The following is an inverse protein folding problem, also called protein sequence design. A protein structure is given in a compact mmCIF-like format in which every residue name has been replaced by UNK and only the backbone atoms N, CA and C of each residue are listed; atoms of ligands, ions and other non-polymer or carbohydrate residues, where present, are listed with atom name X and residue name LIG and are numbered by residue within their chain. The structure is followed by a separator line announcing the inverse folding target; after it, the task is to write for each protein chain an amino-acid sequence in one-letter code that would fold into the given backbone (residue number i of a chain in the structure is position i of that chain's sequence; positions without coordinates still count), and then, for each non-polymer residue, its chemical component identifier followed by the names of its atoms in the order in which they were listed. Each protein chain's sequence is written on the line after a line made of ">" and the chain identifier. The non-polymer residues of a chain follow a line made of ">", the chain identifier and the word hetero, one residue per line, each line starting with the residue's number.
data_IF_469895817350
#
_entry.id   IF_469895817350
#
_cell.length_a   1.000
_cell.length_b   1.000
_cell.length_c   1.000
_cell.angle_alpha   90.00
_cell.angle_beta   90.00
_cell.angle_gamma   90.00
#
_symmetry.space_group_name_H-M   'P 1'
#
loop_
_entity.id
_entity.type
_entity.pdbx_description
1 polymer ?
#
# COMPACT_ATOMS: atom_id res chain seq x y z
N UNK A 1 15.74 -30.90 -23.71
CA UNK A 1 15.64 -32.33 -23.17
C UNK A 1 14.76 -32.02 -22.02
N UNK A 2 13.90 -30.97 -21.50
CA UNK A 2 13.34 -31.35 -19.97
C UNK A 2 11.96 -31.64 -19.90
N UNK A 3 11.85 -32.27 -19.10
CA UNK A 3 10.65 -33.70 -18.90
C UNK A 3 9.94 -32.90 -17.78
N UNK A 4 8.90 -32.15 -18.31
CA UNK A 4 7.83 -31.24 -17.23
C UNK A 4 6.94 -32.44 -17.19
N UNK A 5 6.78 -33.84 -16.01
CA UNK A 5 5.87 -34.48 -15.81
C UNK A 5 6.08 -34.96 -14.59
N UNK A 6 4.90 -34.05 -13.81
CA UNK A 6 4.13 -35.39 -13.10
C UNK A 6 2.85 -34.10 -12.74
N UNK A 7 1.72 -34.48 -13.51
CA UNK A 7 0.39 -33.49 -13.12
C UNK A 7 0.23 -33.32 -14.49
N UNK A 8 -1.51 -33.53 -15.22
CA UNK A 8 -2.13 -32.77 -16.41
C UNK A 8 -1.72 -31.24 -15.89
N UNK A 9 -1.10 -30.73 -16.68
CA UNK A 9 -0.46 -28.85 -16.51
C UNK A 9 -2.08 -28.63 -16.93
N UNK A 10 -1.98 -27.47 -16.39
CA UNK A 10 -3.37 -26.78 -16.33
C UNK A 10 -3.34 -25.47 -16.90
N UNK A 11 -4.32 -25.93 -17.77
CA UNK A 11 -4.60 -24.91 -19.22
C UNK A 11 -4.30 -23.97 -19.67
N UNK A 12 -4.13 -23.20 -18.28
CA UNK A 12 -4.29 -21.61 -18.46
C UNK A 12 -2.88 -21.74 -17.97
N UNK A 13 -1.91 -22.15 -17.55
CA UNK A 13 -0.87 -21.98 -17.15
C UNK A 13 -0.03 -21.96 -18.28
N UNK A 14 0.01 -22.48 -19.00
CA UNK A 14 0.59 -22.91 -20.46
C UNK A 14 1.09 -21.71 -20.87
N UNK A 15 0.13 -20.91 -22.18
CA UNK A 15 0.44 -19.31 -22.22
C UNK A 15 1.07 -18.72 -21.71
N UNK A 16 1.36 -18.87 -20.04
CA UNK A 16 2.15 -17.50 -20.06
C UNK A 16 3.36 -17.81 -19.29
N UNK A 17 3.79 -19.60 -19.51
CA UNK A 17 4.86 -19.73 -19.24
C UNK A 17 5.45 -19.71 -20.96
N UNK A 18 5.03 -19.86 -21.66
CA UNK A 18 5.08 -19.62 -23.55
C UNK A 18 5.68 -18.21 -23.51
N UNK A 19 4.81 -17.07 -23.09
CA UNK A 19 5.16 -15.44 -23.00
C UNK A 19 6.56 -15.10 -22.03
N UNK A 20 6.75 -15.90 -20.93
CA UNK A 20 7.88 -15.53 -20.04
C UNK A 20 8.84 -16.27 -20.61
N UNK A 21 8.85 -17.36 -21.57
CA UNK A 21 9.97 -17.90 -22.42
C UNK A 21 10.66 -17.13 -23.37
N UNK A 22 9.41 -16.35 -24.19
CA UNK A 22 9.79 -15.57 -25.67
C UNK A 22 10.29 -14.20 -24.80
N UNK A 23 9.87 -13.89 -23.81
CA UNK A 23 10.90 -12.32 -23.45
C UNK A 23 12.29 -13.15 -22.75
N UNK A 24 12.18 -14.17 -22.78
CA UNK A 24 13.98 -14.83 -21.87
C UNK A 24 14.52 -14.45 -23.37
N UNK A 25 14.24 -15.18 -24.16
CA UNK A 25 14.57 -15.72 -25.23
C UNK A 25 14.94 -13.51 -26.41
N UNK A 26 14.16 -13.24 -26.24
CA UNK A 26 13.94 -11.79 -26.82
C UNK A 26 15.62 -11.32 -26.39
N UNK A 27 15.40 -10.96 -24.78
CA UNK A 27 16.42 -10.24 -23.65
C UNK A 27 17.52 -11.20 -23.43
N UNK A 28 17.91 -12.49 -24.00
CA UNK A 28 19.28 -13.22 -23.90
C UNK A 28 19.33 -13.73 -22.43
N UNK A 29 18.22 -13.57 -21.72
CA UNK A 29 18.93 -13.82 -20.33
C UNK A 29 18.79 -15.38 -20.01
N UNK A 30 19.32 -15.46 -18.91
CA UNK A 30 19.12 -17.20 -18.33
C UNK A 30 18.09 -17.05 -16.95
N UNK A 31 17.19 -17.74 -16.90
CA UNK A 31 15.97 -17.93 -15.90
C UNK A 31 16.49 -19.23 -15.37
N UNK A 32 17.10 -18.61 -13.68
CA UNK A 32 16.76 -20.06 -12.64
C UNK A 32 15.54 -20.18 -11.68
N UNK A 33 14.96 -21.04 -11.57
CA UNK A 33 13.97 -21.48 -10.51
C UNK A 33 14.95 -22.23 -9.45
N UNK A 34 14.77 -21.31 -8.09
CA UNK A 34 15.34 -21.58 -6.90
C UNK A 34 13.89 -21.74 -5.80
N UNK A 35 13.56 -22.93 -5.01
CA UNK A 35 12.45 -22.63 -4.16
C UNK A 35 13.32 -21.94 -2.92
N UNK A 36 12.55 -21.03 -2.40
CA UNK A 36 13.11 -20.23 -1.11
C UNK A 36 11.79 -20.72 -0.35
N UNK A 37 12.39 -21.14 1.07
CA UNK A 37 11.21 -21.35 2.07
C UNK A 37 10.39 -20.30 2.53
N UNK A 38 9.57 -20.06 2.75
CA UNK A 38 8.08 -19.17 2.87
C UNK A 38 8.47 -18.44 4.07
N UNK A 39 9.64 -19.44 4.94
CA UNK A 39 10.06 -18.30 6.15
C UNK A 39 11.24 -17.51 5.53
N UNK A 40 12.15 -17.46 5.04
CA UNK A 40 13.32 -16.94 4.42
C UNK A 40 12.28 -16.13 2.81
N UNK A 41 10.75 -16.27 2.88
CA UNK A 41 10.56 -15.15 1.49
C UNK A 41 9.77 -13.88 2.64
N UNK A 42 10.36 -13.84 3.61
CA UNK A 42 9.12 -13.07 4.60
C UNK A 42 8.77 -11.33 3.93
N UNK A 43 10.11 -11.27 2.81
CA UNK A 43 9.91 -9.50 2.04
C UNK A 43 8.80 -9.59 1.06
N UNK A 44 9.18 -10.48 0.61
CA UNK A 44 8.26 -10.74 -0.98
C UNK A 44 6.97 -11.22 -0.63
N UNK A 45 6.89 -12.10 1.03
CA UNK A 45 5.03 -12.41 1.25
C UNK A 45 4.27 -10.77 1.87
N UNK A 46 5.02 -10.42 2.42
CA UNK A 46 4.67 -9.50 3.32
C UNK A 46 4.17 -7.89 2.22
N UNK A 47 4.68 -8.16 1.03
CA UNK A 47 4.64 -7.28 0.04
C UNK A 47 3.35 -7.13 -0.51
N UNK A 48 2.93 -8.18 -1.39
CA UNK A 48 1.05 -8.58 -1.58
C UNK A 48 0.04 -8.86 -0.38
N UNK A 49 0.60 -9.16 0.85
CA UNK A 49 -0.04 -9.01 1.79
C UNK A 49 -0.67 -7.35 2.55
N UNK A 50 0.26 -7.02 2.09
CA UNK A 50 0.49 -5.46 2.58
C UNK A 50 -0.60 -4.34 1.62
N UNK A 51 -0.43 -5.23 0.15
CA UNK A 51 -1.33 -4.60 -0.84
C UNK A 51 -3.12 -5.37 -0.28
N UNK A 52 -3.29 -6.06 0.16
CA UNK A 52 -4.90 -6.12 0.60
C UNK A 52 -5.60 -6.65 1.72
N UNK A 53 -4.20 -6.10 2.37
CA UNK A 53 -4.90 -5.98 3.87
C UNK A 53 -4.24 -4.60 4.73
N UNK A 54 -5.11 -3.69 5.25
CA UNK A 54 -4.37 -2.97 5.63
C UNK A 54 -3.92 -2.60 6.85
N UNK A 55 -2.81 -3.58 6.87
CA UNK A 55 -1.55 -3.87 7.93
C UNK A 55 -0.59 -3.35 8.13
N UNK A 56 -0.40 -1.58 7.93
CA UNK A 56 0.55 -0.96 8.15
C UNK A 56 0.23 -0.41 9.95
N UNK A 57 0.62 -1.51 10.76
CA UNK A 57 0.20 -1.16 12.28
C UNK A 57 0.85 -0.23 12.87
N UNK A 58 0.29 0.68 13.29
CA UNK A 58 1.15 1.57 14.17
C UNK A 58 0.87 1.86 15.64
N UNK A 59 1.84 1.36 16.46
CA UNK A 59 1.56 1.90 17.72
C UNK A 59 1.06 3.11 18.25
N UNK A 60 -0.48 2.79 18.98
CA UNK A 60 -1.19 3.80 19.45
C UNK A 60 -0.75 4.97 20.46
N UNK A 61 0.71 4.58 21.21
CA UNK A 61 1.26 5.42 21.99
C UNK A 61 2.15 6.34 21.21
N UNK A 62 2.86 6.31 20.21
CA UNK A 62 3.37 6.63 19.25
C UNK A 62 3.01 7.87 18.66
N UNK A 63 0.90 7.42 18.32
CA UNK A 63 0.17 8.18 17.26
C UNK A 63 -0.37 9.44 18.48
N UNK A 64 -0.61 8.94 19.32
CA UNK A 64 -1.22 9.96 20.58
C UNK A 64 -0.20 10.65 21.17
N UNK A 65 1.30 10.20 21.05
CA UNK A 65 2.48 11.55 21.51
C UNK A 65 2.42 12.09 20.19
N UNK A 66 2.44 11.84 19.49
CA UNK A 66 2.72 12.62 18.03
C UNK A 66 1.73 14.16 17.87
N UNK A 67 0.93 13.41 17.97
CA UNK A 67 -0.54 14.39 17.66
C UNK A 67 -0.80 15.50 19.10
N UNK A 68 -0.12 14.98 20.52
CA UNK A 68 0.46 15.84 21.24
C UNK A 68 0.68 16.96 21.17
N UNK A 69 1.86 16.44 20.55
CA UNK A 69 2.83 17.24 20.42
C UNK A 69 2.70 18.01 19.27
N UNK A 70 2.18 17.89 17.98
CA UNK A 70 1.50 18.36 16.86
C UNK A 70 0.71 19.69 17.62
N UNK A 71 0.11 19.44 18.74
CA UNK A 71 -1.36 20.30 19.19
C UNK A 71 -2.49 19.93 17.95
N UNK A 72 -2.53 18.62 17.46
CA UNK A 72 -3.50 18.43 16.16
C UNK A 72 -4.29 17.69 17.33
N UNK A 73 -5.82 18.21 17.85
CA UNK A 73 -6.97 17.31 18.46
C UNK A 73 -7.81 16.78 16.95
N UNK A 74 -7.53 15.23 16.63
CA UNK A 74 -8.20 14.46 15.93
C UNK A 74 -9.62 14.05 16.56
N UNK A 75 -10.61 14.17 15.63
CA UNK A 75 -11.96 14.11 15.74
C UNK A 75 -12.75 13.17 15.35
N UNK A 76 -12.13 12.12 14.43
CA UNK A 76 -12.50 11.43 13.72
C UNK A 76 -11.40 10.75 12.94
N UNK A 77 -10.89 9.22 13.01
CA UNK A 77 -10.57 8.26 12.53
C UNK A 77 -11.20 7.41 11.07
N UNK A 78 -11.49 8.19 9.94
CA UNK A 78 -12.27 7.37 8.94
C UNK A 78 -12.05 5.74 8.71
N UNK A 79 -10.26 5.55 8.56
CA UNK A 79 -10.50 4.09 8.42
C UNK A 79 -10.54 3.19 9.44
N UNK A 80 -10.85 3.34 10.88
CA UNK A 80 -10.18 2.99 12.27
C UNK A 80 -11.67 1.70 12.24
N UNK A 81 -12.88 2.04 12.06
CA UNK A 81 -14.24 1.40 11.97
C UNK A 81 -14.84 1.25 10.89
N UNK A 82 -15.10 -0.14 10.87
CA UNK A 82 -16.22 -1.32 9.92
C UNK A 82 -17.36 -0.83 9.98
N UNK A 83 -17.77 0.10 10.24
CA UNK A 83 -19.44 1.26 10.57
C UNK A 83 -18.85 2.79 9.25
N UNK A 84 -17.80 3.31 9.32
CA UNK A 84 -16.72 4.34 8.72
C UNK A 84 -16.31 3.70 7.27
N UNK A 85 -16.15 2.67 6.51
CA UNK A 85 -15.61 1.89 5.05
C UNK A 85 -16.35 2.83 4.17
N UNK A 86 -17.42 3.58 4.61
CA UNK A 86 -18.03 4.06 3.37
C UNK A 86 -17.68 5.64 3.79
N UNK A 87 -16.58 6.26 2.79
CA UNK A 87 -15.98 7.39 2.52
C UNK A 87 -17.11 8.01 2.03
N UNK A 88 -18.20 8.00 2.06
CA UNK A 88 -19.22 8.80 1.23
C UNK A 88 -19.72 10.00 1.64
N UNK A 89 -19.99 10.24 2.85
CA UNK A 89 -20.44 11.72 3.35
C UNK A 89 -19.97 11.94 4.87
N UNK A 90 -18.60 12.31 4.78
CA UNK A 90 -17.39 13.36 5.59
C UNK A 90 -17.85 14.91 5.02
N UNK A 91 -18.13 15.69 5.56
CA UNK A 91 -17.77 17.26 5.52
C UNK A 91 -16.59 17.43 5.92
N UNK A 92 -15.80 17.45 5.24
CA UNK A 92 -14.49 18.26 5.66
C UNK A 92 -14.37 19.61 6.50
N UNK A 93 -15.44 20.44 6.04
CA UNK A 93 -15.39 21.34 7.10
C UNK A 93 -15.01 21.86 7.93
N UNK A 94 -15.76 21.24 9.02
CA UNK A 94 -15.16 21.53 10.51
C UNK A 94 -13.96 21.07 11.36
N UNK A 95 -13.86 19.54 11.14
CA UNK A 95 -12.32 18.88 12.02
C UNK A 95 -11.56 18.57 10.83
N UNK A 96 -10.53 18.50 11.72
CA UNK A 96 -9.09 17.43 10.90
C UNK A 96 -9.28 16.12 11.05
N UNK A 97 -9.43 15.18 9.99
CA UNK A 97 -9.70 13.83 9.62
C UNK A 97 -8.02 12.66 9.61
N UNK A 98 -8.43 12.09 10.75
CA UNK A 98 -7.37 10.94 10.58
C UNK A 98 -7.72 9.85 9.27
N UNK A 99 -6.60 9.45 8.04
CA UNK A 99 -6.64 9.04 7.28
C UNK A 99 -5.63 7.99 7.31
N UNK A 100 -6.18 6.65 8.03
CA UNK A 100 -5.24 5.83 7.88
C UNK A 100 -5.66 4.05 6.15
N UNK A 101 -5.73 4.40 5.53
CA UNK A 101 -6.13 3.55 4.36
C UNK A 101 -5.58 2.99 4.27
N UNK A 102 -6.05 1.35 3.35
CA UNK A 102 -5.38 0.27 2.51
C UNK A 102 -4.90 0.95 1.45
N UNK A 103 -2.98 0.16 1.26
CA UNK A 103 -2.32 1.03 0.54
C UNK A 103 -2.90 0.73 -0.69
N UNK A 104 -3.75 0.26 -0.88
CA UNK A 104 -4.44 -0.14 -2.44
C UNK A 104 -5.68 1.58 -2.60
N UNK A 105 -5.69 2.04 -1.57
CA UNK A 105 -6.34 2.92 -1.64
C UNK A 105 -5.82 4.76 -1.52
N UNK A 106 -4.35 4.59 -1.39
CA UNK A 106 -3.97 5.42 -1.20
C UNK A 106 -3.99 7.04 -2.31
N UNK A 107 -4.18 6.13 -3.46
CA UNK A 107 -3.79 6.85 -4.52
C UNK A 107 -5.58 7.60 -5.06
N UNK A 108 -6.57 6.90 -4.34
CA UNK A 108 -7.70 7.71 -4.63
C UNK A 108 -8.03 8.57 -3.54
N UNK A 109 -7.34 8.21 -2.25
CA UNK A 109 -7.68 9.42 -1.28
C UNK A 109 -6.67 10.96 -1.40
N UNK A 110 -5.46 10.60 -1.92
CA UNK A 110 -4.46 11.75 -2.19
C UNK A 110 -4.98 12.41 -3.90
N UNK A 111 -5.60 11.72 -4.29
CA UNK A 111 -6.45 12.69 -5.91
C UNK A 111 -7.90 13.39 -5.27
N UNK A 112 -8.53 12.61 -3.89
CA UNK A 112 -9.52 12.77 -3.64
C UNK A 112 -9.55 14.79 -2.83
N UNK A 113 -8.48 14.20 -1.75
CA UNK A 113 -8.01 15.82 -1.59
C UNK A 113 -7.48 16.75 -1.79
N UNK A 114 -6.38 16.30 -2.98
CA UNK A 114 -6.15 17.28 -4.49
C UNK A 114 -7.63 17.97 -4.92
N UNK A 115 -8.94 16.90 -5.02
CA UNK A 115 -9.93 17.79 -5.69
C UNK A 115 -10.71 18.26 -4.69
N UNK A 116 -10.91 17.84 -3.49
CA UNK A 116 -11.48 18.74 -2.84
C UNK A 116 -11.13 19.71 -1.85
N UNK A 117 -9.99 20.09 -2.25
CA UNK A 117 -9.04 21.14 -1.58
C UNK A 117 -9.03 21.31 -0.01
N UNK A 118 -8.69 20.09 0.36
CA UNK A 118 -8.44 19.79 1.75
C UNK A 118 -8.18 21.04 2.42
N UNK A 119 -8.16 21.91 3.98
CA UNK A 119 -7.50 22.61 4.38
C UNK A 119 -6.51 21.90 5.18
N UNK A 120 -6.81 21.00 6.08
CA UNK A 120 -5.91 20.17 6.59
C UNK A 120 -6.42 18.71 6.50
N UNK A 121 -5.43 18.09 6.83
CA UNK A 121 -5.75 16.31 6.90
C UNK A 121 -4.68 15.58 7.53
N UNK A 122 -4.64 14.83 8.58
CA UNK A 122 -3.46 13.92 8.86
C UNK A 122 -3.69 12.38 7.69
N UNK A 123 -2.78 12.10 7.53
CA UNK A 123 -2.44 10.71 6.29
C UNK A 123 -1.35 10.37 6.73
N UNK A 124 -1.53 8.83 7.42
CA UNK A 124 -0.95 7.92 7.77
C UNK A 124 -0.53 7.15 6.56
N UNK A 125 0.85 7.04 6.26
CA UNK A 125 1.56 6.67 5.42
C UNK A 125 2.84 5.83 5.35
N UNK A 126 2.70 4.51 4.62
CA UNK A 126 4.13 4.57 4.65
C UNK A 126 5.48 4.98 3.50
N UNK A 127 6.60 5.09 3.85
CA UNK A 127 7.70 6.41 3.66
C UNK A 127 8.40 5.31 2.15
N UNK A 128 8.03 5.25 1.48
CA UNK A 128 7.87 4.52 -0.07
C UNK A 128 8.42 5.04 -1.35
N UNK A 129 9.44 5.26 -1.73
CA UNK A 129 9.81 6.76 -2.55
C UNK A 129 9.45 5.89 -4.20
N UNK A 130 9.50 4.30 -4.28
CA UNK A 130 9.11 4.03 -5.72
C UNK A 130 7.98 3.45 -5.73
N UNK A 131 7.14 3.96 -5.47
CA UNK A 131 5.60 4.15 -5.57
C UNK A 131 5.03 5.15 -6.43
N UNK A 132 4.12 4.75 -6.81
CA UNK A 132 3.20 5.67 -7.80
C UNK A 132 2.15 6.92 -7.02
N UNK A 133 1.83 6.35 -6.26
CA UNK A 133 1.16 7.51 -5.24
C UNK A 133 2.43 8.05 -4.20
N UNK A 134 3.61 8.15 -4.29
CA UNK A 134 4.54 9.18 -3.68
C UNK A 134 5.03 10.28 -4.42
N UNK A 135 4.81 10.56 -5.11
CA UNK A 135 5.30 11.84 -6.30
C UNK A 135 4.02 12.51 -5.94
N UNK A 136 2.59 12.27 -5.68
CA UNK A 136 1.81 13.04 -5.76
C UNK A 136 1.42 13.74 -4.34
N UNK A 137 1.68 12.37 -3.53
CA UNK A 137 1.77 12.87 -2.13
C UNK A 137 2.44 14.12 -1.56
N UNK A 138 4.09 13.80 -2.13
CA UNK A 138 5.02 15.22 -1.86
C UNK A 138 4.11 16.53 -2.33
N UNK A 139 3.72 16.67 -3.41
CA UNK A 139 2.54 17.65 -4.01
C UNK A 139 1.53 18.56 -3.12
N UNK A 140 0.79 17.62 -2.06
CA UNK A 140 0.31 18.10 -1.18
C UNK A 140 0.78 18.18 0.25
N UNK A 141 1.88 17.72 0.64
CA UNK A 141 2.73 17.56 1.96
C UNK A 141 3.06 18.82 2.61
N UNK A 142 2.54 19.33 3.18
CA UNK A 142 2.73 20.54 4.03
C UNK A 142 3.94 19.93 5.43
N UNK A 143 3.81 19.01 6.26
CA UNK A 143 4.60 18.80 6.93
C UNK A 143 4.36 17.08 6.89
N UNK A 144 5.93 16.82 7.02
CA UNK A 144 6.04 14.76 7.18
C UNK A 144 6.35 14.79 8.74
N UNK A 145 5.87 13.65 9.28
CA UNK A 145 6.52 13.34 10.86
C UNK A 145 6.91 12.14 10.22
N UNK A 146 8.17 11.55 10.99
CA UNK A 146 8.22 10.20 11.03
C UNK A 146 7.98 9.68 12.22
N UNK A 147 7.27 8.45 12.36
CA UNK A 147 6.61 7.65 13.33
C UNK A 147 7.22 6.73 13.52
N UNK A 148 8.92 6.44 13.59
CA UNK A 148 9.84 5.59 13.66
C UNK A 148 9.63 4.65 13.31
N UNK A 149 10.63 3.68 13.18
CA UNK A 149 10.59 2.21 12.18
C UNK A 149 9.97 0.95 13.11
#
# INVERSE_FOLDING_TARGET
>A
MYCLNKGKGSITIAPLVDKVLKLVEQFNWTIEASHIPGLLNTIQDSLPRLSRCGDYAIKKEILQKTLKELGIQISIDIFATRANRQCTRLEWSKEIPLLHPPISQLLKIIRKIKKERVSRAVLIVPDWPNQKWFTELREITRQKICLGE
#
